data_IF_597083362931
#
_entry.id   IF_597083362931
#
_cell.length_a   1.000
_cell.length_b   1.000
_cell.length_c   1.000
_cell.angle_alpha   90.00
_cell.angle_beta   90.00
_cell.angle_gamma   90.00
#
_symmetry.space_group_name_H-M   'P 1'
#
loop_
_entity.id
_entity.type
_entity.pdbx_description
1 polymer ?
#
# COMPACT_ATOMS: atom_id res chain seq x y z
N UNK A 1 10.97 5.44 -10.93
CA UNK A 1 10.22 4.12 -10.40
C UNK A 1 10.72 3.64 -9.41
N UNK A 2 9.64 4.20 -8.48
CA UNK A 2 9.96 3.61 -7.13
C UNK A 2 8.91 1.74 -7.44
N UNK A 3 10.40 1.30 -6.49
CA UNK A 3 10.75 -0.21 -6.55
C UNK A 3 10.13 -0.99 -5.43
N UNK A 4 8.64 -0.96 -4.42
CA UNK A 4 8.56 -1.90 -4.16
C UNK A 4 8.32 -3.31 -4.79
N UNK A 5 8.67 -4.39 -4.28
CA UNK A 5 8.10 -6.01 -4.32
C UNK A 5 6.84 -5.93 -4.80
N UNK A 6 6.13 -6.48 -6.29
CA UNK A 6 4.92 -6.56 -6.14
C UNK A 6 4.09 -7.34 -4.74
N UNK A 7 4.78 -8.45 -4.34
CA UNK A 7 4.29 -9.07 -3.25
C UNK A 7 4.43 -8.30 -2.34
N UNK A 8 5.04 -7.11 -1.72
CA UNK A 8 4.66 -6.59 -0.52
C UNK A 8 3.43 -5.31 -0.82
N UNK A 9 3.60 -5.16 -2.08
CA UNK A 9 2.49 -4.00 -2.36
C UNK A 9 1.30 -4.89 -2.37
N UNK A 10 1.50 -6.30 -2.78
CA UNK A 10 -0.13 -7.49 -2.45
C UNK A 10 -0.41 -7.22 -0.98
N UNK A 11 0.51 -7.62 -0.59
CA UNK A 11 0.12 -7.87 1.15
C UNK A 11 -0.23 -6.96 2.14
N UNK A 12 0.78 -5.76 1.53
CA UNK A 12 -0.15 -4.22 2.22
C UNK A 12 -1.49 -3.89 2.23
N UNK A 13 -2.05 -4.36 0.58
CA UNK A 13 -3.32 -3.89 0.45
C UNK A 13 -4.26 -4.95 0.91
N UNK A 14 -3.79 -6.51 0.65
CA UNK A 14 -4.55 -7.36 1.67
C UNK A 14 -4.88 -7.03 3.38
N UNK A 15 -3.83 -6.80 3.57
CA UNK A 15 -3.41 -6.09 5.19
C UNK A 15 -4.69 -5.22 5.47
N UNK A 16 -5.06 -4.17 4.59
CA UNK A 16 -6.27 -3.47 4.68
C UNK A 16 -7.36 -4.09 5.10
N UNK A 17 -7.52 -4.75 3.39
CA UNK A 17 -8.61 -6.11 3.72
C UNK A 17 -9.41 -6.74 4.91
N UNK A 18 -8.57 -7.22 5.76
CA UNK A 18 -8.11 -7.83 6.47
C UNK A 18 -8.50 -6.86 7.85
N UNK A 19 -7.77 -5.66 8.27
CA UNK A 19 -8.62 -4.75 8.89
C UNK A 19 -9.69 -4.06 9.09
N UNK A 20 -10.32 -3.87 7.71
CA UNK A 20 -11.62 -3.49 7.63
C UNK A 20 -12.70 -5.21 7.61
N UNK A 21 -12.21 -6.07 7.58
CA UNK A 21 -13.24 -7.16 7.40
C UNK A 21 -13.13 -7.28 9.09
N UNK A 22 -11.85 -7.48 10.31
CA UNK A 22 -12.45 -7.39 11.29
C UNK A 22 -12.95 -6.43 12.15
N UNK A 23 -12.76 -5.38 11.60
CA UNK A 23 -13.84 -4.12 11.96
C UNK A 23 -15.16 -4.71 11.82
N UNK A 24 -15.45 -4.77 10.45
CA UNK A 24 -16.89 -4.84 9.92
C UNK A 24 -17.96 -3.70 9.75
N UNK A 25 -18.68 -3.58 9.42
CA UNK A 25 -19.94 -2.81 9.08
C UNK A 25 -21.19 -2.71 10.10
N UNK A 26 -21.48 -2.09 11.01
CA UNK A 26 -20.97 -0.98 11.50
C UNK A 26 -19.27 -1.17 11.88
N UNK A 27 -18.34 -0.56 12.45
CA UNK A 27 -16.83 -1.10 12.99
C UNK A 27 -17.19 -1.95 14.97
N UNK A 28 -16.71 -2.68 15.07
CA UNK A 28 -16.45 -3.15 16.05
C UNK A 28 -14.94 -3.38 16.48
N UNK A 29 -14.77 -2.28 17.33
CA UNK A 29 -13.41 -1.73 17.79
C UNK A 29 -13.47 -2.85 18.95
N UNK A 30 -13.82 -3.14 19.41
CA UNK A 30 -13.29 -3.76 20.80
C UNK A 30 -13.47 -5.44 20.28
N UNK A 31 -14.03 -5.91 19.36
CA UNK A 31 -13.62 -7.56 18.42
C UNK A 31 -12.55 -7.13 18.08
N UNK A 32 -11.82 -5.95 17.49
CA UNK A 32 -10.77 -5.84 16.91
C UNK A 32 -9.37 -6.27 17.78
N UNK A 33 -9.75 -4.94 18.49
CA UNK A 33 -8.68 -5.09 19.95
C UNK A 33 -8.31 -6.35 20.34
N UNK A 34 -9.22 -6.98 20.81
CA UNK A 34 -9.02 -8.04 21.27
C UNK A 34 -8.63 -9.45 20.59
N UNK A 35 -8.64 -9.54 19.11
CA UNK A 35 -8.05 -10.30 17.89
C UNK A 35 -6.20 -9.44 17.79
N UNK A 36 -6.00 -8.12 18.25
CA UNK A 36 -4.91 -7.43 17.97
C UNK A 36 -4.04 -8.32 19.17
N UNK A 37 -5.06 -8.00 20.71
CA UNK A 37 -4.51 -8.52 21.84
C UNK A 37 -4.20 -9.71 21.71
N UNK A 38 -4.65 -10.59 21.49
CA UNK A 38 -4.90 -12.23 21.51
C UNK A 38 -3.69 -12.13 20.54
N UNK A 39 -3.49 -11.87 19.10
CA UNK A 39 -2.01 -12.55 18.21
C UNK A 39 -1.10 -11.85 18.84
N UNK A 40 -1.13 -10.52 19.60
CA UNK A 40 0.29 -9.95 20.33
C UNK A 40 0.45 -10.91 21.27
N UNK A 41 -0.04 -10.95 22.34
CA UNK A 41 0.07 -12.35 23.60
C UNK A 41 0.46 -13.71 22.62
N UNK A 42 0.19 -14.53 22.21
CA UNK A 42 0.51 -15.64 21.17
C UNK A 42 1.85 -15.45 21.02
N UNK A 43 2.19 -14.02 20.18
CA UNK A 43 3.76 -13.96 19.27
C UNK A 43 4.77 -13.90 20.59
N UNK A 44 4.33 -13.29 21.49
CA UNK A 44 5.36 -12.60 23.00
C UNK A 44 5.56 -13.71 23.98
N UNK A 45 4.53 -14.88 23.71
CA UNK A 45 4.77 -16.33 24.32
C UNK A 45 6.06 -16.95 23.04
N UNK A 46 6.43 -16.75 22.29
CA UNK A 46 7.28 -17.64 21.77
C UNK A 46 6.28 -18.43 20.30
N UNK A 47 4.64 -18.21 20.61
CA UNK A 47 3.75 -18.85 19.53
C UNK A 47 3.60 -17.87 18.06
N UNK A 48 2.34 -18.43 18.26
CA UNK A 48 1.54 -17.67 16.73
C UNK A 48 1.92 -18.34 15.56
N UNK A 49 1.09 -17.70 14.70
CA UNK A 49 0.93 -18.05 13.39
C UNK A 49 1.68 -17.96 12.42
N UNK A 50 2.64 -18.55 11.44
CA UNK A 50 3.75 -18.21 10.63
C UNK A 50 2.88 -17.90 9.41
N UNK A 51 2.28 -16.70 9.38
CA UNK A 51 1.57 -16.09 8.53
C UNK A 51 1.92 -15.02 8.22
N UNK A 52 2.80 -14.05 7.51
CA UNK A 52 3.18 -12.76 6.80
C UNK A 52 1.98 -11.43 7.39
N UNK A 53 0.69 -11.92 7.08
CA UNK A 53 -0.24 -10.84 7.52
C UNK A 53 -0.76 -11.21 9.11
N UNK A 54 -0.47 -12.46 9.15
CA UNK A 54 -1.49 -12.69 10.58
C UNK A 54 -0.42 -11.64 11.71
N UNK A 55 1.13 -11.61 10.98
CA UNK A 55 1.99 -10.65 12.06
C UNK A 55 2.00 -9.37 11.64
N UNK A 56 2.13 -9.03 10.53
CA UNK A 56 1.60 -7.19 10.17
C UNK A 56 0.35 -7.38 11.04
N UNK A 57 -0.33 -7.47 10.72
CA UNK A 57 -2.02 -7.16 11.65
C UNK A 57 -1.84 -7.24 13.47
N UNK A 58 -0.48 -8.24 13.44
CA UNK A 58 -0.61 -8.01 15.14
C UNK A 58 0.58 -6.75 15.08
N UNK A 59 1.53 -6.27 14.52
CA UNK A 59 2.40 -5.09 14.51
C UNK A 59 1.53 -4.11 14.30
N UNK A 60 0.76 -3.57 13.23
CA UNK A 60 -0.15 -2.43 12.73
C UNK A 60 -0.06 -1.27 13.46
N UNK A 61 -0.99 -1.97 14.51
CA UNK A 61 -1.16 -0.87 15.78
C UNK A 61 0.00 -0.45 16.77
N UNK A 62 0.74 -1.33 16.98
CA UNK A 62 1.69 -1.04 18.09
C UNK A 62 3.31 -0.64 17.10
N UNK A 63 3.85 -0.87 15.98
CA UNK A 63 4.98 -0.33 15.32
C UNK A 63 5.07 1.08 14.86
N UNK A 64 6.25 1.41 14.85
CA UNK A 64 6.20 2.49 14.75
C UNK A 64 7.93 2.72 13.68
N UNK A 65 8.29 3.15 13.08
CA UNK A 65 9.53 3.43 12.20
C UNK A 65 10.08 4.35 12.32
N UNK A 66 11.64 4.55 12.34
CA UNK A 66 12.12 5.57 12.60
C UNK A 66 13.51 5.88 11.01
N UNK A 67 13.20 4.98 10.30
CA UNK A 67 13.59 4.97 8.90
C UNK A 67 12.82 4.59 7.58
N UNK A 68 12.24 5.78 6.97
CA UNK A 68 11.13 5.25 6.13
C UNK A 68 11.69 5.07 4.87
N UNK A 69 12.63 5.71 4.86
CA UNK A 69 13.55 5.85 3.29
C UNK A 69 14.81 4.24 3.31
N UNK A 70 14.74 3.74 4.61
CA UNK A 70 15.68 2.62 4.95
C UNK A 70 14.54 1.66 4.37
N UNK A 71 13.46 1.79 5.51
CA UNK A 71 12.33 0.46 4.76
C UNK A 71 12.34 0.42 3.77
N UNK A 72 11.90 1.86 2.88
CA UNK A 72 11.55 1.88 1.11
C UNK A 72 12.40 0.85 0.51
N UNK A 73 13.90 0.86 0.76
CA UNK A 73 14.94 0.16 0.01
C UNK A 73 14.64 -1.00 0.18
N UNK A 74 14.64 -1.40 1.63
CA UNK A 74 14.31 -2.86 2.22
C UNK A 74 13.28 -3.85 1.38
N UNK A 75 12.45 -2.54 1.08
CA UNK A 75 10.83 -3.29 0.38
C UNK A 75 10.84 -3.55 -1.32
N UNK A 76 12.41 -3.22 -1.92
CA UNK A 76 12.67 -3.72 -3.33
C UNK A 76 13.00 -5.73 -3.41
N UNK A 77 13.58 -6.20 -2.28
CA UNK A 77 13.78 -7.82 -2.21
C UNK A 77 12.41 -8.01 -1.31
N UNK A 78 11.83 -9.43 -1.68
CA UNK A 78 10.82 -9.90 -0.65
C UNK A 78 11.65 -10.89 -0.11
N UNK A 79 12.49 -11.79 -0.98
CA UNK A 79 12.78 -13.21 -0.13
C UNK A 79 14.17 -12.89 0.36
N UNK A 80 15.46 -12.01 0.03
CA UNK A 80 16.73 -11.70 0.31
C UNK A 80 17.47 -11.17 1.21
N UNK A 81 16.58 -10.30 1.66
CA UNK A 81 16.76 -9.01 2.35
C UNK A 81 17.29 -9.38 4.12
N UNK A 82 17.98 -8.22 4.88
CA UNK A 82 18.39 -8.35 6.12
C UNK A 82 17.58 -7.96 7.45
N UNK A 83 16.97 -9.28 8.17
CA UNK A 83 16.16 -9.01 9.00
C UNK A 83 16.55 -8.03 10.07
N UNK A 84 17.44 -8.35 10.83
CA UNK A 84 18.43 -7.18 11.37
C UNK A 84 18.46 -5.56 10.79
N UNK A 85 18.73 -5.51 9.71
CA UNK A 85 18.21 -4.21 9.43
C UNK A 85 16.87 -3.58 9.61
N UNK A 86 16.01 -4.21 8.87
CA UNK A 86 14.50 -3.99 9.15
C UNK A 86 14.21 -3.49 10.67
N UNK A 87 14.95 -4.67 11.62
CA UNK A 87 14.57 -4.78 13.00
C UNK A 87 15.07 -3.52 13.32
N UNK A 88 16.41 -2.53 13.12
CA UNK A 88 16.70 -1.83 13.41
C UNK A 88 16.32 -0.07 13.38
N UNK A 89 15.55 -0.14 12.25
CA UNK A 89 14.46 0.30 11.76
C UNK A 89 13.07 1.00 12.31
N UNK A 90 12.38 -0.21 13.30
CA UNK A 90 11.44 0.13 14.01
C UNK A 90 11.34 -0.15 15.48
N UNK A 91 10.16 0.06 15.88
CA UNK A 91 10.21 -0.60 17.04
C UNK A 91 8.73 -0.70 18.03
N UNK A 92 8.63 -0.84 18.53
CA UNK A 92 7.11 -1.20 19.74
C UNK A 92 6.97 -0.55 21.08
N UNK A 93 6.66 0.30 21.04
CA UNK A 93 6.61 0.77 22.70
C UNK A 93 6.00 0.41 23.71
N UNK A 94 4.49 -0.16 23.24
CA UNK A 94 3.93 -1.01 23.89
C UNK A 94 4.32 -2.15 24.76
N UNK A 95 4.53 -2.40 25.83
CA UNK A 95 5.23 -3.71 27.14
C UNK A 95 5.72 -5.10 26.43
N UNK A 96 3.90 -5.28 26.08
CA UNK A 96 3.67 -6.58 25.58
C UNK A 96 4.01 -6.61 24.06
N UNK A 97 3.91 -5.84 23.09
CA UNK A 97 4.34 -5.40 21.85
C UNK A 97 5.50 -5.54 21.55
N UNK A 98 6.51 -5.05 22.74
CA UNK A 98 7.84 -5.23 22.45
C UNK A 98 8.60 -6.36 22.97
N UNK A 99 8.20 -7.35 23.90
CA UNK A 99 8.21 -8.46 24.13
C UNK A 99 7.61 -9.60 22.43
N UNK A 100 6.76 -9.45 22.19
CA UNK A 100 6.23 -10.01 20.27
C UNK A 100 7.75 -9.32 19.88
N UNK A 101 7.74 -8.16 19.97
CA UNK A 101 9.11 -7.77 18.81
C UNK A 101 10.25 -8.28 19.01
N UNK A 102 10.64 -9.04 20.42
CA UNK A 102 12.11 -9.41 20.31
C UNK A 102 11.88 -11.09 20.43
N UNK A 103 10.58 -11.27 20.15
CA UNK A 103 10.37 -12.93 19.89
C UNK A 103 10.51 -13.68 19.23
N UNK A 104 9.38 -12.47 18.25
CA UNK A 104 9.79 -12.93 16.47
C UNK A 104 11.22 -12.99 15.86
N UNK A 105 11.87 -11.44 16.35
CA UNK A 105 13.36 -11.44 15.64
C UNK A 105 14.07 -12.93 15.98
N UNK A 106 13.96 -13.56 17.51
CA UNK A 106 14.98 -14.50 17.76
C UNK A 106 13.89 -15.65 16.92
N UNK A 107 12.39 -16.04 16.83
CA UNK A 107 12.34 -17.20 16.54
C UNK A 107 11.82 -17.20 14.62
N UNK A 108 11.48 -15.65 13.87
CA UNK A 108 10.66 -15.75 12.84
C UNK A 108 11.56 -14.82 12.17
N UNK A 109 13.04 -14.56 12.04
CA UNK A 109 13.04 -13.27 11.52
C UNK A 109 12.80 -13.07 10.38
N UNK A 110 12.97 -13.98 9.27
CA UNK A 110 12.23 -13.52 7.50
C UNK A 110 11.00 -13.19 7.57
N UNK A 111 10.30 -13.69 8.72
CA UNK A 111 8.62 -13.59 8.37
C UNK A 111 8.62 -12.21 9.32
N UNK A 112 8.97 -11.58 10.09
CA UNK A 112 9.02 -10.63 10.85
C UNK A 112 9.63 -9.61 10.03
N UNK A 113 11.02 -9.82 8.93
CA UNK A 113 11.03 -8.77 8.56
C UNK A 113 10.49 -8.42 7.16
N UNK A 114 9.19 -9.29 7.00
CA UNK A 114 8.28 -9.30 5.82
C UNK A 114 6.78 -8.51 6.30
N UNK A 115 6.50 -8.71 7.67
CA UNK A 115 5.65 -8.66 8.44
C UNK A 115 6.08 -6.83 8.43
N UNK A 116 6.95 -6.22 8.87
CA UNK A 116 7.37 -5.16 9.14
C UNK A 116 7.27 -4.07 8.43
N UNK A 117 7.65 -5.45 7.02
CA UNK A 117 7.73 -4.03 5.97
C UNK A 117 6.27 -3.82 4.93
N UNK A 118 5.64 -4.94 5.55
CA UNK A 118 3.81 -4.89 4.99
C UNK A 118 3.63 -4.03 5.54
N UNK A 119 3.70 -3.61 6.65
CA UNK A 119 2.95 -3.10 7.99
C UNK A 119 3.22 -1.25 7.45
N UNK A 120 4.98 -1.36 7.54
CA UNK A 120 5.29 0.14 7.20
C UNK A 120 4.56 0.33 5.68
N UNK A 121 4.36 -0.06 4.97
CA UNK A 121 3.75 -0.24 3.13
C UNK A 121 2.47 0.51 3.75
N UNK A 122 1.84 -0.33 4.31
CA UNK A 122 0.17 -0.42 4.35
C UNK A 122 -0.02 1.37 5.30
N UNK A 123 1.12 1.30 6.31
CA UNK A 123 0.90 2.87 6.78
C UNK A 123 1.52 4.16 6.33
N UNK A 124 1.83 3.94 5.17
CA UNK A 124 2.68 4.98 4.16
C UNK A 124 2.14 4.56 2.72
N UNK A 125 0.75 4.58 2.84
CA UNK A 125 0.77 3.94 1.03
C UNK A 125 1.18 5.41 -0.46
N UNK A 126 1.39 6.85 0.08
CA UNK A 126 1.66 7.84 -0.41
C UNK A 126 3.21 7.53 -0.64
N UNK A 127 4.25 6.56 0.26
CA UNK A 127 5.39 6.43 -0.20
C UNK A 127 5.43 5.43 -1.46
N UNK A 128 4.23 4.75 -1.69
CA UNK A 128 4.81 3.55 -2.57
C UNK A 128 3.98 3.39 -3.73
N UNK A 129 2.77 3.64 -3.33
CA UNK A 129 1.54 3.62 -4.07
C UNK A 129 1.63 4.37 -5.14
N UNK A 130 1.34 3.98 -6.74
CA UNK A 130 1.58 4.96 -7.76
C UNK A 130 0.32 5.25 -8.06
N UNK A 131 -1.30 5.15 -7.33
CA UNK A 131 -2.08 5.30 -7.71
C UNK A 131 -2.77 6.26 -7.01
N UNK A 132 -1.63 7.14 -6.12
CA UNK A 132 -1.86 8.63 -5.44
C UNK A 132 -1.07 9.21 -6.65
N UNK A 133 -1.55 9.34 -8.05
CA UNK A 133 -1.04 10.66 -8.55
C UNK A 133 -2.23 11.73 -8.39
N UNK A 134 -1.88 12.42 -7.18
CA UNK A 134 -2.27 13.39 -6.56
C UNK A 134 -2.47 14.60 -8.19
N UNK A 135 -3.65 15.41 -8.51
CA UNK A 135 -3.97 16.08 -9.38
C UNK A 135 -2.48 17.07 -9.47
N UNK A 136 -1.73 16.91 -8.62
CA UNK A 136 -0.50 18.48 -8.44
C UNK A 136 0.48 17.72 -9.54
N UNK A 137 0.51 16.22 -9.69
CA UNK A 137 1.43 15.83 -10.85
C UNK A 137 0.66 16.34 -12.12
N UNK A 138 -0.41 16.28 -12.12
CA UNK A 138 -1.56 16.74 -13.43
C UNK A 138 -1.24 17.78 -14.12
N UNK A 139 -1.52 18.65 -12.76
CA UNK A 139 -1.03 20.16 -13.06
C UNK A 139 0.45 20.91 -13.63
N UNK A 140 1.47 19.70 -12.90
CA UNK A 140 3.18 20.26 -13.04
C UNK A 140 3.29 19.50 -14.30
N UNK A 141 2.64 18.62 -15.36
CA UNK A 141 2.95 18.61 -16.77
C UNK A 141 1.53 19.35 -17.76
N UNK A 142 1.00 20.30 -17.38
CA UNK A 142 0.13 20.95 -17.74
C UNK A 142 1.00 22.44 -17.71
N UNK A 143 2.07 22.35 -18.25
CA UNK A 143 3.05 23.94 -19.06
C UNK A 143 2.11 24.13 -20.20
N UNK A 144 1.13 25.15 -19.64
CA UNK A 144 0.63 25.33 -21.02
C UNK A 144 1.48 26.55 -21.65
N UNK A 145 1.94 25.75 -22.95
CA UNK A 145 2.59 25.91 -23.81
C UNK A 145 1.77 26.38 -24.92
N UNK A 146 0.57 27.79 -24.87
CA UNK A 146 -0.02 28.38 -25.01
C UNK A 146 0.57 29.34 -26.43
N UNK A 147 1.01 28.97 -27.77
CA UNK A 147 2.03 29.61 -28.19
C UNK A 147 1.77 29.02 -29.81
N UNK A 148 -0.09 29.49 -29.79
CA UNK A 148 -0.70 29.73 -31.30
C UNK A 148 -0.07 29.40 -32.90
N UNK A 149 -0.95 28.10 -32.85
CA UNK A 149 -1.02 28.86 -34.52
C UNK A 149 -2.17 28.52 -35.17
N UNK A 150 -2.96 29.50 -35.40
CA UNK A 150 -3.96 29.44 -36.24
C UNK A 150 -4.19 28.33 -37.95
N UNK A 151 -5.12 27.05 -37.37
CA UNK A 151 -5.26 26.53 -38.54
C UNK A 151 -6.18 25.84 -38.70
N UNK A 152 -7.08 26.74 -39.35
CA UNK A 152 -8.45 26.22 -40.08
C UNK A 152 -9.12 24.79 -39.67
N UNK A 153 -10.55 24.61 -38.91
CA UNK A 153 -11.60 24.10 -39.35
C UNK A 153 -11.50 23.44 -40.34
N UNK A 154 -10.85 22.72 -41.21
CA UNK A 154 -11.57 21.91 -42.49
C UNK A 154 -12.78 21.70 -42.23
N UNK A 155 -13.82 22.13 -43.07
CA UNK A 155 -15.24 21.68 -42.85
C UNK A 155 -15.73 20.58 -43.69
N UNK A 156 -14.72 19.41 -43.32
CA UNK A 156 -15.07 18.24 -44.38
C UNK A 156 -15.77 17.48 -42.86
N UNK A 157 -16.06 17.93 -41.78
CA UNK A 157 -17.25 17.08 -41.31
C UNK A 157 -18.64 17.64 -41.49
N UNK A 158 -18.81 18.52 -41.89
CA UNK A 158 -19.90 19.06 -41.75
C UNK A 158 -20.80 18.88 -43.28
N UNK A 159 -20.10 18.34 -44.07
CA UNK A 159 -20.75 18.17 -45.47
C UNK A 159 -21.15 16.78 -45.47
N UNK A 160 -20.80 15.69 -44.61
CA UNK A 160 -21.03 14.09 -44.92
C UNK A 160 -22.35 14.12 -44.20
N UNK A 161 -22.80 15.04 -43.65
CA UNK A 161 -24.55 15.00 -43.44
C UNK A 161 -25.27 15.65 -43.89
N UNK A 162 -25.32 16.34 -45.08
CA UNK A 162 -26.15 17.13 -45.74
C UNK A 162 -25.99 16.99 -47.24
N UNK A 163 -25.92 15.68 -47.89
CA UNK A 163 -26.32 15.11 -49.05
C UNK A 163 -26.72 13.85 -49.11
N UNK A 164 -27.69 13.72 -49.04
CA UNK A 164 -28.63 13.36 -50.24
C UNK A 164 -30.57 13.56 -49.68
N UNK A 165 -30.79 14.45 -49.77
CA UNK A 165 -32.34 15.02 -50.36
C UNK A 165 -32.61 14.45 -51.86
N UNK A 166 -33.68 14.10 -51.97
CA UNK A 166 -34.57 13.80 -52.75
C UNK A 166 -34.33 13.46 -54.38
N UNK A 167 -34.50 12.66 -55.54
CA UNK A 167 -36.10 12.45 -56.06
C UNK A 167 -35.95 11.37 -56.75
N UNK A 168 -37.34 10.90 -57.25
CA UNK A 168 -37.68 10.69 -58.17
C UNK A 168 -38.16 8.78 -58.46
N UNK A 169 -39.02 8.66 -58.28
CA UNK A 169 -40.12 8.25 -59.24
C UNK A 169 -39.94 6.85 -60.07
N UNK A 170 -41.01 6.16 -59.59
CA UNK A 170 -41.31 5.30 -60.99
C UNK A 170 -42.88 4.68 -60.11
#
# INVERSE_FOLDING_TARGET
>A
MRRVHPEFAYQSRELEGQIEGILGDPPNRKNYKSMVDALVGEYASGGGIEDVNMLAFALVDHISFSDPKGLLAESEDYEFGDPARVFSMASCADPEAAKMYAAIEDSFPDLARQAIITAFLHKNPRLWDDDDQSLDQLAANDDGDDDHDEDEATDDFAQMFDQDGDDHGR
#
